data_IF_162586013085
#
_entry.id   IF_162586013085
#
_cell.length_a   1.000
_cell.length_b   1.000
_cell.length_c   1.000
_cell.angle_alpha   90.00
_cell.angle_beta   90.00
_cell.angle_gamma   90.00
#
_symmetry.space_group_name_H-M   'P 1'
#
loop_
_entity.id
_entity.type
_entity.pdbx_description
1 polymer ?
#
# COMPACT_ATOMS: atom_id res chain seq x y z
N UNK A 1 -46.21 27.15 43.42
CA UNK A 1 -45.46 27.15 42.56
C UNK A 1 -44.37 27.60 41.71
N UNK A 2 -44.44 28.61 41.94
CA UNK A 2 -43.15 29.71 41.24
C UNK A 2 -41.73 28.77 42.00
N UNK A 3 -41.37 28.81 42.62
CA UNK A 3 -40.20 28.26 43.77
C UNK A 3 -40.14 26.87 42.85
N UNK A 4 -40.79 25.99 43.33
CA UNK A 4 -40.31 24.59 42.60
C UNK A 4 -39.85 24.70 40.90
N UNK A 5 -40.38 25.44 40.66
CA UNK A 5 -39.98 25.92 38.74
C UNK A 5 -39.12 26.31 38.61
N UNK A 6 -38.30 26.69 39.33
CA UNK A 6 -37.32 28.09 39.58
C UNK A 6 -36.22 26.35 40.01
N UNK A 7 -36.31 25.85 41.15
CA UNK A 7 -35.31 24.65 41.10
C UNK A 7 -35.47 23.83 40.61
N UNK A 8 -35.79 23.48 39.44
CA UNK A 8 -35.91 22.62 38.77
C UNK A 8 -35.61 22.73 37.07
N UNK A 9 -35.53 23.98 37.24
CA UNK A 9 -35.07 25.24 35.47
C UNK A 9 -33.61 24.88 36.13
N UNK A 10 -33.14 25.39 37.31
CA UNK A 10 -31.75 25.17 37.71
C UNK A 10 -30.71 24.48 37.95
N UNK A 11 -31.83 22.75 38.60
CA UNK A 11 -30.79 21.91 38.24
C UNK A 11 -30.83 21.25 36.61
N UNK A 12 -32.03 21.54 35.95
CA UNK A 12 -31.37 21.07 34.60
C UNK A 12 -30.67 21.87 33.74
N UNK A 13 -30.31 23.05 33.90
CA UNK A 13 -28.97 24.12 33.77
C UNK A 13 -27.70 23.60 34.33
N UNK A 14 -27.55 22.67 35.77
CA UNK A 14 -26.55 22.10 35.74
C UNK A 14 -26.31 20.93 35.72
N UNK A 15 -26.99 20.04 34.81
CA UNK A 15 -27.01 18.69 34.31
C UNK A 15 -26.95 19.70 33.14
N UNK A 16 -27.47 20.75 31.89
CA UNK A 16 -26.65 20.86 30.85
C UNK A 16 -25.47 20.90 31.07
N UNK A 17 -24.90 22.22 31.92
CA UNK A 17 -23.66 22.60 31.89
C UNK A 17 -22.41 21.43 32.12
N UNK A 18 -23.30 20.45 33.14
CA UNK A 18 -22.37 19.00 33.51
C UNK A 18 -22.03 18.31 32.41
N UNK A 19 -23.22 18.02 31.15
CA UNK A 19 -22.93 17.21 30.06
C UNK A 19 -22.03 17.89 28.96
N UNK A 20 -22.41 19.29 28.80
CA UNK A 20 -21.64 20.45 28.05
C UNK A 20 -20.58 20.39 28.67
N UNK A 21 -19.79 20.13 29.58
CA UNK A 21 -18.59 20.18 29.92
C UNK A 21 -17.85 18.93 29.67
N UNK A 22 -18.44 17.82 29.82
CA UNK A 22 -17.64 16.86 29.60
C UNK A 22 -17.90 15.84 27.89
N UNK A 23 -18.72 17.27 27.53
CA UNK A 23 -18.46 16.73 25.83
C UNK A 23 -17.44 17.43 25.33
N UNK A 24 -17.30 18.62 25.94
CA UNK A 24 -16.41 19.53 25.43
C UNK A 24 -14.84 19.02 25.88
N UNK A 25 -14.72 18.42 27.11
CA UNK A 25 -13.46 17.77 27.32
C UNK A 25 -13.06 16.50 26.74
N UNK A 26 -13.80 15.50 26.43
CA UNK A 26 -14.04 14.41 25.46
C UNK A 26 -13.49 14.45 23.95
N UNK A 27 -14.18 15.86 23.45
CA UNK A 27 -13.73 16.01 22.02
C UNK A 27 -12.66 16.85 22.53
N UNK A 28 -11.98 17.91 23.24
CA UNK A 28 -10.97 18.16 23.48
C UNK A 28 -9.77 17.61 23.32
N UNK A 29 -10.02 16.51 24.37
CA UNK A 29 -9.12 15.14 24.39
C UNK A 29 -8.82 14.61 23.39
N UNK A 30 -10.26 14.15 22.32
CA UNK A 30 -9.49 13.69 21.28
C UNK A 30 -8.87 14.65 20.26
N UNK A 31 -8.70 15.61 20.39
CA UNK A 31 -7.91 16.55 19.40
C UNK A 31 -6.76 16.91 19.77
N UNK A 32 -6.06 16.72 21.53
CA UNK A 32 -5.26 16.42 21.61
C UNK A 32 -3.66 15.88 21.17
N UNK A 33 -4.57 14.51 20.53
CA UNK A 33 -3.34 13.80 20.17
C UNK A 33 -3.58 13.49 18.52
N UNK A 34 -4.13 14.20 17.79
CA UNK A 34 -3.93 14.31 16.33
C UNK A 34 -2.71 14.55 16.07
N UNK A 35 -1.23 13.77 16.29
CA UNK A 35 -0.11 14.19 15.79
C UNK A 35 0.19 12.95 14.85
N UNK A 36 1.45 13.05 13.63
CA UNK A 36 2.11 11.69 13.33
C UNK A 36 2.53 10.96 13.48
N UNK A 37 3.04 11.41 14.57
CA UNK A 37 3.39 9.99 15.50
C UNK A 37 2.52 9.43 16.06
N UNK A 38 1.33 9.60 16.12
CA UNK A 38 0.23 8.85 16.75
C UNK A 38 -0.31 7.99 15.42
N UNK A 39 -0.36 8.42 14.48
CA UNK A 39 -0.56 7.81 13.15
C UNK A 39 0.20 6.76 12.63
N UNK A 40 1.46 6.88 13.16
CA UNK A 40 2.78 5.81 12.95
C UNK A 40 2.69 4.83 14.21
N UNK A 41 1.92 5.20 15.17
CA UNK A 41 2.06 4.32 16.62
C UNK A 41 0.90 3.34 16.10
N UNK A 42 -0.16 3.68 15.47
CA UNK A 42 -1.39 2.73 15.16
C UNK A 42 -0.72 2.23 13.99
N UNK A 43 -0.10 2.62 12.96
CA UNK A 43 0.75 1.72 11.86
C UNK A 43 1.63 0.57 12.52
N UNK A 44 2.38 1.03 13.29
CA UNK A 44 3.50 -0.28 13.80
C UNK A 44 3.07 -1.72 13.56
N UNK A 45 1.60 -2.28 14.39
CA UNK A 45 1.81 -3.39 13.97
C UNK A 45 1.76 -4.64 12.79
N UNK A 46 1.47 -3.52 11.71
CA UNK A 46 1.08 -3.53 10.22
C UNK A 46 2.67 -3.48 9.01
N UNK A 47 3.30 -3.43 10.04
CA UNK A 47 5.05 -3.39 9.16
C UNK A 47 5.34 -4.95 9.21
N UNK A 48 4.69 -6.14 9.81
CA UNK A 48 4.83 -7.45 9.77
C UNK A 48 4.31 -8.09 8.11
N UNK A 49 3.46 -6.89 7.60
CA UNK A 49 2.92 -7.34 6.42
C UNK A 49 3.61 -7.10 5.17
N UNK A 50 4.63 -6.25 5.09
CA UNK A 50 5.87 -5.67 4.36
C UNK A 50 6.44 -6.08 4.01
N UNK A 51 6.80 -7.42 5.03
CA UNK A 51 7.97 -8.52 4.82
C UNK A 51 7.29 -10.03 4.01
N UNK A 52 5.87 -9.57 4.41
CA UNK A 52 4.87 -10.67 3.67
C UNK A 52 4.48 -11.82 4.48
N UNK A 53 4.25 -11.31 5.63
CA UNK A 53 4.04 -12.01 6.92
C UNK A 53 5.23 -13.66 6.70
N UNK A 54 6.24 -13.35 6.22
CA UNK A 54 7.04 -14.89 6.44
C UNK A 54 7.22 -15.46 6.93
N UNK A 55 6.95 -14.79 8.51
CA UNK A 55 7.29 -15.19 9.74
C UNK A 55 6.06 -16.33 10.54
N UNK A 56 5.20 -16.11 9.83
CA UNK A 56 3.40 -16.87 9.83
C UNK A 56 3.13 -17.99 9.24
N UNK A 57 3.36 -19.22 9.30
CA UNK A 57 3.18 -20.23 8.37
C UNK A 57 1.73 -21.20 8.81
N UNK A 58 1.61 -20.89 10.22
CA UNK A 58 -0.18 -21.92 10.89
C UNK A 58 -1.29 -21.02 10.78
N UNK A 59 -1.91 -21.41 11.15
CA UNK A 59 -3.33 -21.21 12.11
C UNK A 59 -2.66 -20.28 13.24
N UNK A 60 -2.29 -21.29 14.30
CA UNK A 60 -1.91 -20.45 15.44
C UNK A 60 -1.22 -19.34 14.90
N UNK A 61 -0.60 -18.78 14.12
CA UNK A 61 0.42 -17.81 14.40
C UNK A 61 -0.32 -16.89 13.89
N UNK A 62 -1.57 -17.16 13.05
CA UNK A 62 -2.65 -15.77 12.74
C UNK A 62 -3.22 -16.03 13.83
N UNK A 63 -4.01 -16.46 14.23
CA UNK A 63 -4.60 -16.59 15.37
C UNK A 63 -4.15 -15.70 16.44
N UNK A 64 -2.56 -15.65 16.80
CA UNK A 64 -1.86 -14.70 18.12
C UNK A 64 -2.05 -13.47 17.34
N UNK A 65 -1.65 -13.81 15.55
CA UNK A 65 -1.24 -11.57 15.57
C UNK A 65 -2.80 -11.10 14.64
N UNK A 66 -3.61 -11.61 14.81
CA UNK A 66 -4.80 -11.22 14.43
C UNK A 66 -5.29 -10.35 14.92
N UNK A 67 -5.26 -10.36 16.29
CA UNK A 67 -5.77 -9.50 17.14
C UNK A 67 -5.00 -7.54 17.17
N UNK A 68 -3.87 -7.70 16.37
CA UNK A 68 -2.67 -6.72 16.80
C UNK A 68 -2.94 -5.94 15.70
N UNK A 69 -3.55 -6.57 14.51
CA UNK A 69 -3.63 -6.55 13.23
C UNK A 69 -5.07 -5.50 13.26
N UNK A 70 -6.54 -6.17 13.63
CA UNK A 70 -7.53 -5.41 13.40
C UNK A 70 -7.31 -3.87 14.15
N UNK A 71 -6.53 -4.20 15.95
CA UNK A 71 -6.27 -3.16 16.82
C UNK A 71 -5.30 -1.68 16.02
N UNK A 72 -4.83 -2.19 15.05
CA UNK A 72 -4.11 -1.14 14.47
C UNK A 72 -5.30 -0.78 13.07
N UNK A 73 -5.64 -1.59 12.43
CA UNK A 73 -6.97 -1.02 11.63
C UNK A 73 -7.81 -0.16 11.74
N UNK A 74 -8.21 -0.85 13.48
CA UNK A 74 -9.15 0.24 13.98
C UNK A 74 -8.61 1.78 14.32
N UNK A 75 -7.69 1.60 15.18
CA UNK A 75 -6.55 2.69 15.55
C UNK A 75 -6.88 3.94 14.25
N UNK A 76 -6.12 3.39 13.14
CA UNK A 76 -6.11 4.30 11.97
C UNK A 76 -7.59 4.55 11.62
N UNK A 77 -9.05 3.74 11.25
CA UNK A 77 -10.08 4.56 11.24
C UNK A 77 -10.71 5.61 12.38
N UNK A 78 -9.91 5.25 13.17
CA UNK A 78 -10.40 5.94 14.72
C UNK A 78 -9.52 7.83 14.36
N UNK A 79 -8.77 7.20 14.06
CA UNK A 79 -7.70 8.51 13.53
C UNK A 79 -8.18 9.46 12.26
N UNK A 80 -8.44 8.68 11.63
CA UNK A 80 -9.31 9.31 10.30
C UNK A 80 -10.70 10.06 10.51
N UNK A 81 -10.93 9.59 11.37
CA UNK A 81 -12.39 10.02 11.70
C UNK A 81 -12.18 11.23 12.54
N UNK A 82 -11.64 11.11 13.52
CA UNK A 82 -11.50 12.31 14.50
C UNK A 82 -10.20 13.69 14.06
N UNK A 83 -9.25 13.12 13.57
CA UNK A 83 -8.19 14.08 13.04
C UNK A 83 -8.01 14.51 11.90
N UNK A 84 -9.04 14.03 10.53
CA UNK A 84 -8.59 14.26 9.40
C UNK A 84 -9.92 15.07 8.83
N UNK A 85 -9.97 16.39 8.08
CA UNK A 85 -11.08 17.21 7.65
C UNK A 85 -11.62 15.68 6.52
N UNK A 86 -12.94 15.93 6.07
CA UNK A 86 -13.61 15.54 4.97
C UNK A 86 -12.61 14.51 3.69
N UNK A 87 -11.94 15.81 3.17
CA UNK A 87 -11.23 15.33 1.85
C UNK A 87 -10.48 14.28 2.07
N UNK A 88 -9.48 14.85 3.45
CA UNK A 88 -8.06 14.06 3.69
C UNK A 88 -8.56 13.06 3.72
N UNK A 89 -9.95 12.31 4.99
CA UNK A 89 -10.12 11.39 5.08
C UNK A 89 -10.94 10.54 3.86
N UNK A 90 -11.37 11.18 3.07
CA UNK A 90 -11.91 10.16 1.47
C UNK A 90 -10.55 10.20 0.85
N UNK A 91 -9.50 10.53 1.21
CA UNK A 91 -8.11 10.41 0.13
C UNK A 91 -7.69 8.94 1.24
N UNK A 92 -7.25 9.43 2.44
CA UNK A 92 -6.61 8.51 3.25
C UNK A 92 -7.28 7.23 3.38
N UNK A 93 -8.75 6.88 3.32
CA UNK A 93 -9.35 5.87 3.17
C UNK A 93 -9.12 5.26 1.96
N UNK A 94 -9.12 5.95 0.60
CA UNK A 94 -8.60 4.92 -0.19
C UNK A 94 -7.47 4.51 -0.30
N UNK A 95 -6.13 5.26 0.54
CA UNK A 95 -4.62 5.07 0.48
C UNK A 95 -4.79 3.41 1.20
N UNK A 96 -5.81 3.64 2.33
CA UNK A 96 -5.59 1.85 3.59
C UNK A 96 -6.90 1.30 3.14
N UNK A 97 -7.57 1.29 1.99
CA UNK A 97 -8.92 0.51 1.98
C UNK A 97 -7.92 -1.02 1.24
N UNK A 98 -6.89 -1.47 0.63
CA UNK A 98 -6.28 -2.76 0.63
C UNK A 98 -5.79 -3.31 1.37
N UNK A 99 -5.21 -2.52 2.26
CA UNK A 99 -4.56 -3.26 3.77
C UNK A 99 -5.44 -3.42 4.69
N UNK A 100 -6.06 -2.85 4.64
CA UNK A 100 -7.77 -3.37 5.49
C UNK A 100 -8.87 -4.19 5.61
N UNK A 101 -8.50 -4.31 3.76
CA UNK A 101 -9.67 -6.05 2.80
C UNK A 101 -8.87 -6.77 3.35
N UNK A 102 -7.52 -6.48 3.20
CA UNK A 102 -6.04 -8.00 3.12
C UNK A 102 -6.54 -8.65 4.85
N UNK A 103 -6.18 -7.92 5.91
CA UNK A 103 -5.56 -7.69 7.06
C UNK A 103 -7.47 -8.32 7.50
N UNK A 104 -8.38 -8.07 7.19
CA UNK A 104 -9.81 -8.64 7.04
C UNK A 104 -9.95 -10.00 6.53
N UNK A 105 -9.54 -10.20 5.90
CA UNK A 105 -9.98 -11.35 4.30
C UNK A 105 -8.57 -12.59 5.11
N UNK A 106 -7.65 -12.59 5.97
CA UNK A 106 -6.31 -12.78 6.23
C UNK A 106 -6.65 -13.68 7.94
N UNK A 107 -7.65 -12.88 8.42
CA UNK A 107 -7.82 -12.72 9.68
C UNK A 107 -9.32 -13.58 10.07
N UNK A 108 -10.06 -13.54 9.11
CA UNK A 108 -11.45 -14.25 9.04
C UNK A 108 -11.20 -15.51 8.67
N UNK A 109 -11.58 -16.93 8.87
CA UNK A 109 -12.01 -18.01 8.59
C UNK A 109 -12.72 -17.65 6.82
N UNK A 110 -11.96 -18.40 6.35
CA UNK A 110 -12.60 -18.25 4.77
C UNK A 110 -11.49 -19.42 3.66
N UNK A 111 -12.04 -18.74 2.71
CA UNK A 111 -11.60 -19.19 1.24
C UNK A 111 -9.28 -18.45 0.89
N UNK A 112 -9.53 -17.18 1.32
CA UNK A 112 -8.36 -16.36 1.23
C UNK A 112 -7.19 -16.70 1.98
N UNK A 113 -7.75 -17.25 3.74
CA UNK A 113 -7.11 -17.34 5.08
C UNK A 113 -6.52 -19.05 4.35
N UNK A 114 -7.30 -20.28 3.64
CA UNK A 114 -7.07 -21.27 3.12
C UNK A 114 -6.17 -21.15 2.20
N UNK A 115 -6.01 -20.48 1.47
CA UNK A 115 -5.25 -20.05 0.24
C UNK A 115 -4.14 -19.62 0.69
N UNK A 116 -3.77 -18.79 1.56
CA UNK A 116 -2.70 -18.29 2.40
C UNK A 116 -1.60 -19.31 3.28
N UNK A 117 -2.63 -20.43 3.92
CA UNK A 117 -2.02 -21.38 4.86
C UNK A 117 -1.48 -22.05 3.69
N UNK A 118 -2.36 -22.80 2.69
CA UNK A 118 -1.51 -23.54 1.85
C UNK A 118 -0.14 -23.31 1.39
N UNK A 119 0.02 -21.75 1.25
CA UNK A 119 1.50 -21.52 0.58
C UNK A 119 2.38 -20.87 1.90
N UNK A 120 1.88 -20.62 3.11
CA UNK A 120 2.51 -20.21 3.95
C UNK A 120 4.37 -21.06 4.24
N UNK A 121 4.21 -22.41 4.70
CA UNK A 121 4.91 -23.33 5.38
C UNK A 121 6.07 -23.39 4.07
N UNK A 122 5.57 -22.90 2.87
CA UNK A 122 6.98 -23.30 1.52
C UNK A 122 7.39 -21.19 1.43
N UNK A 123 6.72 -20.44 1.49
CA UNK A 123 7.27 -18.96 1.86
C UNK A 123 7.98 -18.39 2.70
N UNK A 124 7.28 -19.45 4.28
CA UNK A 124 8.24 -19.18 5.12
C UNK A 124 9.91 -20.03 5.13
N UNK A 125 9.94 -21.10 4.76
CA UNK A 125 11.29 -21.58 4.62
C UNK A 125 12.45 -20.42 3.36
N UNK A 126 11.09 -19.87 2.04
CA UNK A 126 12.59 -19.02 0.94
C UNK A 126 12.37 -17.91 1.73
N UNK A 127 12.08 -17.44 2.88
CA UNK A 127 11.77 -15.98 3.41
C UNK A 127 13.73 -15.46 3.43
N UNK A 128 14.73 -16.46 4.05
CA UNK A 128 15.86 -15.87 3.28
C UNK A 128 16.22 -15.17 2.18
N UNK A 129 15.87 -15.90 1.49
CA UNK A 129 16.07 -15.59 0.01
C UNK A 129 15.03 -14.35 -0.63
N UNK A 130 14.21 -14.39 0.08
CA UNK A 130 13.14 -13.65 -0.54
C UNK A 130 13.34 -12.12 0.33
N UNK A 131 14.02 -12.05 1.85
CA UNK A 131 14.69 -10.76 2.22
C UNK A 131 15.47 -10.10 1.85
N UNK A 132 16.02 -10.73 1.09
CA UNK A 132 17.52 -10.10 0.20
C UNK A 132 16.55 -9.04 -0.92
N UNK A 133 15.49 -9.06 -1.49
CA UNK A 133 14.34 -8.71 -2.34
C UNK A 133 14.34 -7.60 -1.36
N UNK A 134 13.34 -7.41 -0.42
CA UNK A 134 12.68 -6.39 0.55
C UNK A 134 14.33 -5.56 1.61
N UNK A 135 15.39 -6.03 1.49
CA UNK A 135 16.48 -5.22 1.68
C UNK A 135 16.97 -4.18 0.96
N UNK A 136 16.89 -4.84 -0.80
CA UNK A 136 17.03 -3.69 -2.07
C UNK A 136 16.14 -2.37 -2.20
N UNK A 137 14.67 -3.30 -1.83
CA UNK A 137 13.80 -2.50 -1.88
C UNK A 137 13.47 -1.14 -0.74
N UNK A 138 14.13 -1.30 0.79
CA UNK A 138 14.11 -0.87 1.44
C UNK A 138 15.51 -0.03 1.57
N UNK A 139 16.58 -0.13 0.81
CA UNK A 139 17.63 0.93 0.32
C UNK A 139 17.62 1.68 -0.34
N UNK A 140 16.98 1.33 -1.79
CA UNK A 140 16.53 2.43 -2.84
C UNK A 140 15.21 3.55 -1.73
N UNK A 141 14.53 2.67 -1.10
CA UNK A 141 13.51 3.83 -0.74
C UNK A 141 14.54 4.84 0.73
N UNK A 142 15.16 4.16 1.22
CA UNK A 142 15.92 5.66 1.89
C UNK A 142 17.05 5.90 1.32
N UNK A 143 17.56 5.55 -0.23
CA UNK A 143 17.77 6.70 -0.71
C UNK A 143 17.34 7.74 -1.90
N UNK A 144 15.88 6.91 -2.23
CA UNK A 144 14.66 8.21 -2.69
C UNK A 144 14.71 9.18 -1.77
N UNK A 145 14.43 8.53 -0.89
CA UNK A 145 14.22 9.89 0.51
C UNK A 145 15.13 10.78 0.91
N UNK A 146 16.36 10.53 0.95
CA UNK A 146 17.59 11.06 0.70
C UNK A 146 17.55 11.99 -0.07
N UNK A 147 17.45 11.73 -1.22
CA UNK A 147 17.45 12.63 -2.62
C UNK A 147 16.23 13.79 -2.64
N UNK A 148 15.37 13.68 -1.99
CA UNK A 148 14.02 14.24 -2.38
C UNK A 148 13.97 15.48 -0.60
N UNK A 149 15.08 16.22 -0.91
CA UNK A 149 14.81 17.95 0.27
C UNK A 149 13.20 18.47 0.42
N UNK A 150 12.33 17.74 1.59
CA UNK A 150 11.63 18.24 1.75
C UNK A 150 11.81 20.10 1.69
N UNK A 151 12.20 20.51 1.07
CA UNK A 151 12.26 22.46 0.77
C UNK A 151 10.72 23.07 1.07
N UNK A 152 10.69 23.76 2.43
CA UNK A 152 9.49 24.73 3.15
C UNK A 152 9.83 25.67 1.48
N UNK A 153 8.47 25.93 1.22
CA UNK A 153 8.51 27.02 -0.01
C UNK A 153 8.43 28.18 0.72
N UNK A 154 9.31 29.20 0.87
CA UNK A 154 9.20 30.64 1.10
C UNK A 154 8.21 31.61 0.50
N UNK A 155 8.15 32.20 0.59
CA UNK A 155 7.16 33.12 -0.14
C UNK A 155 7.80 34.60 -1.30
N UNK A 156 8.95 34.40 -1.46
CA UNK A 156 10.03 35.30 -2.06
C UNK A 156 10.31 34.66 -3.47
N UNK A 157 9.87 35.15 -4.25
CA UNK A 157 9.75 35.56 -6.01
C UNK A 157 9.20 34.73 -6.97
N UNK A 158 7.67 35.66 -7.58
CA UNK A 158 6.94 35.30 -8.19
C UNK A 158 6.93 34.90 -9.89
N UNK A 159 8.02 35.18 -10.16
CA UNK A 159 8.71 34.68 -11.43
C UNK A 159 9.41 33.52 -11.42
N UNK A 160 10.12 33.77 -10.57
CA UNK A 160 11.13 31.91 -10.06
C UNK A 160 9.84 31.30 -9.62
N UNK A 161 8.84 31.26 -9.31
CA UNK A 161 8.12 30.88 -9.26
C UNK A 161 7.44 29.93 -9.54
N UNK A 162 7.24 29.94 -10.69
CA UNK A 162 6.28 29.31 -11.85
C UNK A 162 7.48 27.98 -12.21
N UNK A 163 8.59 28.55 -12.55
CA UNK A 163 10.07 27.87 -12.92
C UNK A 163 10.08 26.68 -12.39
N UNK A 164 10.47 27.46 -10.76
CA UNK A 164 10.66 26.29 -9.47
C UNK A 164 9.85 25.25 -9.19
N UNK A 165 8.24 25.81 -9.42
CA UNK A 165 7.27 24.89 -9.19
C UNK A 165 7.10 24.15 -10.39
N UNK A 166 7.65 24.12 -11.53
CA UNK A 166 7.54 23.20 -12.47
C UNK A 166 8.68 22.05 -12.21
N UNK A 167 9.65 22.19 -11.94
CA UNK A 167 11.12 21.68 -11.46
C UNK A 167 10.57 20.88 -9.85
N UNK A 168 9.89 21.34 -9.16
CA UNK A 168 9.32 20.91 -7.91
C UNK A 168 8.59 19.58 -8.37
N UNK A 169 7.45 20.14 -9.43
CA UNK A 169 6.22 19.06 -9.80
C UNK A 169 7.68 18.01 -10.49
N UNK A 170 8.21 18.14 -11.54
CA UNK A 170 9.31 16.91 -12.26
C UNK A 170 9.78 15.91 -11.21
N UNK A 171 10.69 16.56 -10.35
CA UNK A 171 11.07 16.20 -8.94
C UNK A 171 10.33 15.05 -8.06
N UNK A 172 9.12 15.76 -8.13
CA UNK A 172 8.11 15.42 -7.28
C UNK A 172 7.38 13.61 -8.02
N UNK A 173 7.25 14.32 -9.55
CA UNK A 173 6.93 12.76 -10.17
C UNK A 173 8.03 11.69 -10.40
N UNK A 174 9.64 12.06 -10.57
CA UNK A 174 10.43 11.72 -10.70
C UNK A 174 10.64 10.89 -9.21
N UNK A 175 10.80 11.37 -8.01
CA UNK A 175 10.49 10.54 -6.96
C UNK A 175 9.45 9.50 -6.48
N UNK A 176 7.84 9.68 -7.47
CA UNK A 176 7.02 8.60 -7.12
C UNK A 176 7.35 7.64 -8.19
N UNK A 177 7.69 8.30 -9.56
CA UNK A 177 8.60 6.87 -10.98
C UNK A 177 9.39 5.80 -9.84
N UNK A 178 10.29 6.60 -9.31
CA UNK A 178 11.54 5.85 -8.37
C UNK A 178 10.89 4.57 -7.42
N UNK A 179 10.18 5.22 -6.75
CA UNK A 179 9.29 4.71 -5.56
C UNK A 179 8.40 3.23 -6.35
N UNK A 180 7.60 4.05 -7.05
CA UNK A 180 6.73 2.85 -8.42
C UNK A 180 7.44 2.02 -8.92
N UNK A 181 8.50 2.22 -9.55
CA UNK A 181 9.39 0.64 -10.20
C UNK A 181 10.38 -0.23 -9.07
N UNK A 182 11.02 0.38 -7.56
CA UNK A 182 11.52 0.20 -6.70
C UNK A 182 10.82 -1.22 -6.26
N UNK A 183 9.44 -0.29 -5.81
CA UNK A 183 8.07 -1.36 -5.56
C UNK A 183 8.12 -2.42 -6.74
N UNK A 184 8.44 -2.47 -7.53
CA UNK A 184 7.96 -3.29 -9.02
C UNK A 184 8.76 -4.24 -8.96
N UNK A 185 9.95 -4.12 -8.70
CA UNK A 185 10.95 -4.90 -8.89
C UNK A 185 11.81 -5.98 -7.51
N UNK A 186 10.87 -4.96 -6.26
CA UNK A 186 10.68 -5.63 -5.57
C UNK A 186 9.75 -6.83 -5.57
N UNK A 187 8.23 -7.06 -6.10
CA UNK A 187 7.43 -7.95 -6.35
C UNK A 187 8.24 -8.69 -7.51
N UNK A 188 8.83 -8.54 -8.69
CA UNK A 188 8.87 -8.91 -9.18
C UNK A 188 10.31 -10.42 -8.58
N UNK A 189 11.37 -9.57 -8.43
CA UNK A 189 12.18 -10.25 -7.16
C UNK A 189 11.59 -11.55 -6.45
N UNK A 190 10.66 -11.14 -5.62
CA UNK A 190 10.19 -12.26 -4.57
C UNK A 190 9.06 -13.44 -5.08
N UNK A 191 8.39 -12.37 -6.44
CA UNK A 191 7.42 -13.62 -7.34
C UNK A 191 9.01 -14.99 -8.24
N UNK A 192 9.89 -14.31 -8.09
CA UNK A 192 10.86 -15.40 -8.76
C UNK A 192 11.31 -16.13 -8.19
N UNK A 193 11.91 -15.63 -7.08
CA UNK A 193 12.00 -16.70 -5.56
C UNK A 193 11.25 -17.53 -5.53
N UNK A 194 10.04 -17.09 -5.07
CA UNK A 194 9.09 -17.93 -4.62
C UNK A 194 8.40 -18.94 -5.87
N UNK A 195 8.62 -18.52 -7.20
CA UNK A 195 8.39 -19.47 -8.35
C UNK A 195 9.33 -20.44 -8.58
N UNK A 196 10.79 -20.59 -8.19
CA UNK A 196 11.75 -21.43 -8.66
C UNK A 196 11.84 -22.32 -6.82
N UNK A 197 11.23 -21.85 -6.15
CA UNK A 197 11.61 -22.64 -4.61
C UNK A 197 10.32 -23.02 -4.76
N UNK A 198 9.35 -22.88 -4.31
CA UNK A 198 7.67 -22.87 -3.95
C UNK A 198 6.43 -22.94 -5.14
N UNK A 199 6.93 -23.20 -6.49
CA UNK A 199 6.31 -23.09 -7.91
C UNK A 199 5.19 -22.05 -8.03
N UNK A 200 4.56 -22.18 -9.36
CA UNK A 200 3.75 -21.27 -9.86
C UNK A 200 2.89 -20.79 -9.31
N UNK A 201 2.09 -21.35 -8.76
CA UNK A 201 0.83 -20.82 -7.42
C UNK A 201 1.11 -20.25 -6.60
N UNK A 202 1.98 -20.60 -5.81
CA UNK A 202 3.02 -20.25 -4.50
C UNK A 202 3.05 -18.43 -4.83
N UNK A 203 3.67 -18.31 -6.09
CA UNK A 203 4.36 -17.05 -7.14
C UNK A 203 3.34 -16.38 -7.34
N UNK A 204 2.35 -16.75 -7.89
CA UNK A 204 0.62 -16.04 -8.42
C UNK A 204 0.30 -15.35 -7.11
N UNK A 205 0.26 -15.94 -5.92
CA UNK A 205 -0.35 -15.88 -4.61
C UNK A 205 0.69 -14.51 -3.89
N UNK A 206 2.02 -15.19 -4.14
CA UNK A 206 2.30 -13.85 -3.60
C UNK A 206 2.42 -12.77 -4.09
N UNK A 207 2.89 -12.83 -5.15
CA UNK A 207 2.57 -11.43 -5.89
C UNK A 207 1.15 -10.69 -6.08
N UNK A 208 0.18 -11.29 -5.82
CA UNK A 208 -1.13 -10.81 -5.65
C UNK A 208 -1.26 -10.53 -4.06
N UNK A 209 -1.00 -11.26 -3.02
CA UNK A 209 -0.58 -10.66 -1.61
C UNK A 209 0.18 -9.43 -1.75
N UNK A 210 1.45 -9.64 -2.08
CA UNK A 210 2.50 -8.03 -1.99
C UNK A 210 1.65 -7.12 -3.03
N UNK A 211 1.13 -7.06 -4.10
CA UNK A 211 0.82 -6.03 -4.52
C UNK A 211 -0.89 -5.44 -3.87
N UNK A 212 -1.62 -6.17 -2.97
CA UNK A 212 -2.28 -5.73 -1.80
C UNK A 212 -1.87 -5.53 -0.66
N UNK A 213 -0.51 -5.53 -0.10
CA UNK A 213 -0.08 -5.22 0.79
C UNK A 213 0.74 -3.93 0.79
N UNK A 214 1.32 -3.22 0.05
CA UNK A 214 1.81 -2.07 -0.57
C UNK A 214 1.15 -0.75 0.43
N UNK A 215 -0.68 -0.97 0.12
CA UNK A 215 -1.28 0.15 0.19
C UNK A 215 -1.79 0.36 -1.12
N UNK A 216 -3.07 1.04 -0.99
CA UNK A 216 -3.40 1.30 -2.26
C UNK A 216 -2.75 2.79 -2.82
N UNK A 217 -1.95 3.55 -1.63
CA UNK A 217 -1.15 4.48 -2.00
C UNK A 217 0.11 4.10 -3.38
N UNK A 218 0.96 2.97 -3.46
CA UNK A 218 1.26 2.65 -4.23
C UNK A 218 0.69 2.48 -5.88
N UNK A 219 -0.79 1.60 -6.01
CA UNK A 219 -1.61 1.58 -7.22
C UNK A 219 -1.82 2.50 -7.02
N UNK A 220 -2.68 3.41 -6.20
CA UNK A 220 -3.26 5.33 -7.01
C UNK A 220 -1.91 5.71 -7.25
N UNK A 221 -0.85 5.87 -6.91
CA UNK A 221 0.36 6.67 -7.78
C UNK A 221 0.62 6.30 -8.78
N UNK A 222 0.68 4.85 -8.87
CA UNK A 222 1.72 4.35 -9.97
C UNK A 222 0.80 3.67 -11.19
N UNK A 223 -0.36 4.19 -11.07
CA UNK A 223 -1.41 3.59 -12.29
C UNK A 223 -0.77 3.96 -13.57
N UNK A 224 0.06 5.30 -13.66
CA UNK A 224 0.87 5.77 -15.27
C UNK A 224 2.38 5.08 -15.20
N UNK A 225 2.77 4.36 -14.07
CA UNK A 225 3.78 3.72 -14.48
C UNK A 225 3.92 2.22 -14.42
N UNK A 226 3.85 1.42 -15.28
CA UNK A 226 3.83 0.09 -15.39
C UNK A 226 5.25 -0.32 -16.00
N UNK A 227 5.26 -1.57 -16.32
CA UNK A 227 6.46 -2.45 -16.41
C UNK A 227 7.23 -2.14 -17.42
N UNK A 228 7.31 -1.27 -18.55
CA UNK A 228 7.70 -0.94 -19.40
C UNK A 228 8.14 0.90 -19.15
N UNK A 229 7.24 1.54 -18.47
CA UNK A 229 7.87 2.81 -17.39
C UNK A 229 9.13 2.64 -16.59
N UNK A 230 9.42 1.41 -15.94
CA UNK A 230 9.93 0.99 -15.53
C UNK A 230 11.29 0.00 -16.31
N UNK A 231 11.30 0.00 -17.29
CA UNK A 231 12.34 -1.07 -17.99
C UNK A 231 11.94 -2.87 -17.54
N UNK A 232 11.31 -3.23 -16.63
CA UNK A 232 11.21 -4.59 -16.09
C UNK A 232 10.24 -5.58 -16.94
N UNK A 233 10.45 -5.04 -18.43
CA UNK A 233 10.07 -6.19 -19.11
C UNK A 233 11.28 -6.84 -19.67
N UNK A 234 11.11 -7.94 -19.39
CA UNK A 234 12.31 -8.84 -19.65
C UNK A 234 12.42 -8.72 -21.74
N UNK A 235 13.06 -8.48 -22.10
CA UNK A 235 13.64 -8.63 -23.93
C UNK A 235 13.52 -10.13 -23.75
N UNK A 236 12.33 -10.94 -23.63
CA UNK A 236 12.29 -12.24 -23.70
C UNK A 236 11.01 -12.60 -25.01
N UNK A 237 10.99 -11.99 -26.38
CA UNK A 237 10.36 -12.37 -27.38
C UNK A 237 11.53 -12.03 -28.77
N UNK A 238 12.35 -12.53 -28.51
CA UNK A 238 12.88 -13.11 -30.23
C UNK A 238 11.64 -14.12 -30.51
N UNK A 239 10.34 -13.35 -31.01
CA UNK A 239 9.48 -13.96 -32.00
C UNK A 239 10.18 -13.58 -33.44
N UNK A 240 11.45 -14.40 -33.42
CA UNK A 240 11.27 -14.84 -34.92
C UNK A 240 9.88 -15.04 -35.33
N UNK A 241 9.19 -14.23 -36.34
CA UNK A 241 8.24 -14.41 -36.90
C UNK A 241 8.66 -15.19 -37.93
N UNK A 242 9.10 -16.32 -37.93
CA UNK A 242 9.17 -17.11 -39.13
C UNK A 242 7.24 -16.82 -40.13
N UNK A 243 7.77 -15.72 -41.04
CA UNK A 243 7.03 -15.75 -42.21
C UNK A 243 6.68 -16.61 -43.29
N UNK A 244 6.44 -17.89 -42.55
CA UNK A 244 6.04 -19.18 -43.23
C UNK A 244 5.11 -19.19 -44.45
N UNK A 245 4.37 -18.24 -44.78
CA UNK A 245 3.36 -17.88 -45.53
C UNK A 245 4.01 -17.67 -46.89
N UNK A 246 5.15 -16.78 -46.76
CA UNK A 246 6.14 -16.33 -48.16
C UNK A 246 6.87 -17.51 -48.64
N UNK A 247 7.40 -18.05 -48.05
CA UNK A 247 8.68 -19.42 -48.04
C UNK A 247 7.76 -20.57 -49.08
N UNK A 248 6.46 -20.55 -48.53
CA UNK A 248 5.20 -21.75 -49.45
C UNK A 248 4.62 -21.07 -50.91
N UNK A 249 4.84 -19.12 -51.07
CA UNK A 249 4.60 -18.84 -52.35
C UNK A 249 5.51 -18.54 -53.35
N UNK A 250 6.99 -18.55 -52.94
CA UNK A 250 8.02 -18.73 -53.20
C UNK A 250 8.20 -20.05 -54.16
N UNK A 251 8.31 -21.35 -53.38
CA UNK A 251 8.07 -22.30 -53.88
C UNK A 251 7.27 -22.94 -54.91
N UNK A 252 6.02 -22.50 -54.92
CA UNK A 252 5.08 -22.70 -55.46
C UNK A 252 5.15 -21.90 -56.78
N UNK A 253 5.73 -20.58 -57.12
CA UNK A 253 5.72 -19.98 -58.24
C UNK A 253 6.86 -20.63 -59.01
N UNK A 254 7.81 -20.76 -57.90
CA UNK A 254 9.02 -22.03 -58.84
C UNK A 254 8.99 -22.91 -59.31
N UNK A 255 8.15 -24.00 -58.96
CA UNK A 255 7.17 -24.95 -59.57
C UNK A 255 6.23 -25.09 -60.81
N UNK A 256 6.24 -23.55 -61.18
CA UNK A 256 4.78 -23.30 -62.02
C UNK A 256 5.69 -22.40 -63.51
N UNK A 257 7.06 -21.86 -63.11
CA UNK A 257 8.05 -20.96 -63.74
C UNK A 257 8.53 -22.68 -64.32
N UNK A 258 9.21 -23.94 -63.75
CA UNK A 258 9.81 -24.99 -64.69
C UNK A 258 9.17 -26.25 -65.31
N UNK A 259 7.67 -25.77 -64.95
CA UNK A 259 6.89 -26.60 -65.93
C UNK A 259 6.50 -25.87 -67.47
#
# INVERSE_FOLDING_TARGET
MNTVVNDIKSSLAVFYALLLTVITTKVRAGYAHCTADELMRCAKPLSVLDSGLTLVSTKADLESICPDLRDAINCIHRYTRFCMNLQDRKHFKRLFHGTGEMVNNLCKNGTYQEEFLKHAPCMQKVEPENEVCFKQYTKKMNEIEAKTPMEAITAEDLTAYKTSLKRKRDAADEGIKNVCCSFQEYVQCSTEVTGRECGSEAAEFSKKFLDKMSSSMIQLHCQNYGHRECGLVSSSSNTIENNSLLAILVLTVLSVIVR
#
